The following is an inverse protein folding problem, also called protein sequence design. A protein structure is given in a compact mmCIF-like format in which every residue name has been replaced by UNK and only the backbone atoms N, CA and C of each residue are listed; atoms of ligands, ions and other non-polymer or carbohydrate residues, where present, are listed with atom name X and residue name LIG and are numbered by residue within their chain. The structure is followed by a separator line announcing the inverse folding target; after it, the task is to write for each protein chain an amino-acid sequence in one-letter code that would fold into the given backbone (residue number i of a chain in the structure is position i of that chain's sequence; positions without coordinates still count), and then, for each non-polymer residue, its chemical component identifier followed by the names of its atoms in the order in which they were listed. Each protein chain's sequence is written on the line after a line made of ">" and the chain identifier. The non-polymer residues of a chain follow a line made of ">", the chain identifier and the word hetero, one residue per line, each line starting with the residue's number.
data_IF_197778681431
#
_entry.id   IF_197778681431
#
_cell.length_a   1.000
_cell.length_b   1.000
_cell.length_c   1.000
_cell.angle_alpha   90.00
_cell.angle_beta   90.00
_cell.angle_gamma   90.00
#
_symmetry.space_group_name_H-M   'P 1'
#
loop_
_entity.id
_entity.type
_entity.pdbx_description
1 polymer ?
#
# COMPACT_ATOMS: atom_id res chain seq x y z
N UNK A 1 -10.84 1.13 5.57
CA UNK A 1 -9.29 1.59 6.28
C UNK A 1 -7.99 0.79 5.96
N UNK A 2 -8.28 -0.44 5.41
CA UNK A 2 -6.72 -0.72 4.69
C UNK A 2 -6.54 0.40 3.53
N UNK A 3 -6.72 0.90 2.41
CA UNK A 3 -6.70 1.65 1.19
C UNK A 3 -6.13 2.92 2.13
N UNK A 4 -6.57 3.07 3.14
CA UNK A 4 -6.04 5.02 3.77
C UNK A 4 -4.82 4.46 4.80
N UNK A 5 -4.63 3.22 5.15
CA UNK A 5 -3.03 2.74 5.77
C UNK A 5 -1.96 2.94 4.64
N UNK A 6 -2.22 2.05 3.60
CA UNK A 6 -1.61 1.55 2.27
C UNK A 6 -1.03 2.99 1.85
N UNK A 7 -2.39 4.06 1.80
CA UNK A 7 -1.84 5.59 1.15
C UNK A 7 -1.27 6.01 1.76
N UNK A 8 -0.84 5.97 3.22
CA UNK A 8 0.04 6.64 3.79
C UNK A 8 1.50 6.09 3.85
N UNK A 9 1.50 4.72 3.98
CA UNK A 9 2.76 3.90 4.01
C UNK A 9 3.26 4.40 2.41
N UNK A 10 2.77 4.54 1.75
CA UNK A 10 2.91 5.60 -0.13
C UNK A 10 3.84 7.21 0.12
N UNK A 11 2.64 7.66 0.88
CA UNK A 11 2.95 9.10 1.22
C UNK A 11 4.29 9.16 2.04
N UNK A 12 4.45 8.17 2.82
CA UNK A 12 5.72 8.17 3.44
C UNK A 12 7.15 7.66 2.59
N UNK A 13 7.01 6.99 2.36
CA UNK A 13 7.78 6.23 1.22
C UNK A 13 7.77 7.78 -0.16
N UNK A 14 7.38 8.19 -0.48
CA UNK A 14 7.31 8.81 -1.73
C UNK A 14 8.04 10.43 -0.71
N UNK A 15 7.75 10.64 0.55
CA UNK A 15 8.08 11.82 1.00
C UNK A 15 10.05 11.93 1.07
N UNK A 16 10.35 10.52 1.67
CA UNK A 16 11.35 10.17 1.49
C UNK A 16 12.35 10.47 0.01
N UNK A 17 11.63 10.66 -0.79
CA UNK A 17 12.04 10.71 -2.15
C UNK A 17 11.99 12.82 -2.43
N UNK A 18 11.13 13.24 -1.23
CA UNK A 18 11.30 14.67 -1.60
C UNK A 18 9.67 14.92 -2.71
N UNK A 19 9.31 13.78 -2.69
CA UNK A 19 7.75 13.52 -3.35
C UNK A 19 6.86 13.21 -2.26
N UNK A 20 5.21 14.59 -2.80
CA UNK A 20 4.23 14.70 -2.00
C UNK A 20 3.33 14.64 -2.76
N UNK A 21 2.56 13.87 -2.65
CA UNK A 21 1.51 12.90 -3.95
C UNK A 21 0.44 14.04 -3.34
N UNK A 22 -0.53 14.96 -4.26
CA UNK A 22 -1.61 15.69 -3.84
C UNK A 22 -3.04 14.72 -3.82
N UNK A 23 -3.31 13.57 -5.03
CA UNK A 23 -4.30 13.06 -5.00
C UNK A 23 -3.87 11.57 -5.20
N UNK A 24 -4.46 10.51 -4.25
CA UNK A 24 -4.64 8.99 -4.21
C UNK A 24 -4.13 8.50 -5.70
N UNK A 25 -4.49 8.52 -6.53
CA UNK A 25 -4.08 8.15 -8.24
C UNK A 25 -3.01 8.98 -8.64
N UNK A 26 -2.07 9.98 -8.08
CA UNK A 26 -0.95 10.39 -8.48
C UNK A 26 -0.01 9.94 -7.20
N UNK A 27 -0.39 9.71 -6.32
CA UNK A 27 0.58 9.13 -5.22
C UNK A 27 0.56 7.43 -5.63
N UNK A 28 -0.53 6.85 -6.33
CA UNK A 28 -0.17 5.33 -6.72
C UNK A 28 0.98 5.90 -8.51
N UNK A 29 0.76 6.52 -9.55
CA UNK A 29 1.83 7.13 -10.19
C UNK A 29 3.24 7.07 -9.64
N UNK A 30 2.64 8.16 -8.59
CA UNK A 30 4.54 8.16 -8.07
C UNK A 30 5.35 6.87 -7.62
N UNK A 31 4.60 6.28 -7.03
CA UNK A 31 4.91 4.97 -6.22
C UNK A 31 5.39 3.94 -7.29
N UNK A 32 4.48 3.69 -8.14
CA UNK A 32 4.99 2.88 -9.64
C UNK A 32 6.30 3.15 -10.45
N UNK A 33 6.63 4.84 -10.38
CA UNK A 33 7.80 5.52 -10.91
C UNK A 33 8.72 4.88 -10.02
N UNK A 34 9.03 5.44 -8.91
CA UNK A 34 10.20 5.55 -8.02
C UNK A 34 10.15 4.35 -6.95
N UNK A 35 9.87 3.66 -7.21
CA UNK A 35 10.00 2.20 -6.60
C UNK A 35 9.70 0.97 -7.14
N UNK A 36 8.47 0.89 -8.12
CA UNK A 36 7.93 -0.44 -8.75
C UNK A 36 9.09 -0.70 -9.83
N UNK A 37 9.42 0.55 -10.61
CA UNK A 37 10.14 0.68 -11.76
C UNK A 37 11.67 0.50 -11.50
N UNK A 38 12.08 1.00 -10.29
CA UNK A 38 13.27 0.52 -9.73
C UNK A 38 13.54 -0.25 -9.01
N UNK A 39 12.83 -1.50 -9.38
CA UNK A 39 13.11 -3.01 -8.61
C UNK A 39 13.16 -2.66 -6.90
N UNK A 40 12.85 -1.43 -6.56
CA UNK A 40 12.70 -1.57 -4.86
C UNK A 40 11.95 -2.36 -4.35
N UNK A 41 10.50 -2.74 -5.52
CA UNK A 41 9.49 -3.29 -4.90
C UNK A 41 9.32 -3.62 -5.61
N UNK A 42 8.50 -4.89 -5.09
CA UNK A 42 7.82 -6.03 -6.22
C UNK A 42 6.80 -5.14 -7.05
N UNK A 43 6.31 -5.99 -8.40
CA UNK A 43 5.39 -5.00 -8.93
C UNK A 43 4.34 -5.99 -8.63
N UNK A 44 3.95 -7.10 -7.98
CA UNK A 44 2.67 -7.03 -7.09
C UNK A 44 2.37 -6.38 -6.58
N UNK A 45 2.95 -5.65 -5.52
CA UNK A 45 2.50 -4.63 -4.59
C UNK A 45 1.84 -3.55 -5.52
N UNK A 46 2.13 -3.34 -6.82
CA UNK A 46 0.99 -2.63 -8.11
C UNK A 46 -0.51 -2.76 -8.02
N UNK A 47 -0.53 -4.15 -8.04
CA UNK A 47 -1.81 -5.00 -8.63
C UNK A 47 -2.38 -4.94 -7.15
N UNK A 48 -2.03 -5.17 -5.63
CA UNK A 48 -2.31 -5.12 -4.46
C UNK A 48 -3.13 -3.67 -4.21
N UNK A 49 -2.26 -2.87 -4.44
CA UNK A 49 -2.97 -1.61 -4.06
C UNK A 49 -3.64 -1.29 -4.93
N UNK A 50 -3.72 -1.24 -6.76
CA UNK A 50 -5.20 -1.27 -7.14
C UNK A 50 -6.48 -2.15 -6.80
N UNK A 51 -6.24 -3.24 -6.17
CA UNK A 51 -7.31 -3.93 -5.66
C UNK A 51 -7.36 -3.43 -4.72
N UNK A 52 -6.73 -2.86 -3.60
CA UNK A 52 -7.34 -2.08 -2.31
C UNK A 52 -8.18 -0.56 -2.65
N UNK A 53 -7.85 -0.14 -3.95
CA UNK A 53 -8.47 1.14 -3.84
C UNK A 53 -9.67 0.62 -4.73
N UNK A 54 -9.75 -0.58 -5.82
CA UNK A 54 -11.11 -0.83 -6.25
C UNK A 54 -12.20 -0.82 -5.45
N UNK A 55 -11.82 -2.08 -4.38
CA UNK A 55 -12.71 -2.81 -3.19
C UNK A 55 -12.84 -1.42 -2.14
N UNK A 56 -12.36 -0.19 -2.11
CA UNK A 56 -12.76 0.93 -1.29
C UNK A 56 -14.08 1.21 -2.33
N UNK A 57 -14.23 1.42 -3.62
CA UNK A 57 -14.84 2.45 -4.36
C UNK A 57 -16.15 1.13 -3.58
N UNK A 58 -15.92 -0.61 -3.85
CA UNK A 58 -17.22 -1.39 -3.81
C UNK A 58 -17.18 -1.21 -2.77
N UNK A 59 -16.77 -0.81 -1.81
CA UNK A 59 -17.29 -1.24 -0.20
C UNK A 59 -17.90 0.37 -0.02
N UNK A 60 -17.60 1.37 -0.32
CA UNK A 60 -17.94 2.40 0.01
C UNK A 60 -19.13 2.84 -1.27
N UNK A 61 -19.57 2.27 -1.99
CA UNK A 61 -20.51 2.37 -3.25
C UNK A 61 -21.70 1.07 -3.78
N UNK A 62 -21.01 -0.31 -3.19
CA UNK A 62 -21.74 -1.23 -3.36
C UNK A 62 -22.61 -1.63 -1.78
N UNK A 63 -23.49 -1.89 -1.88
CA UNK A 63 -24.36 -2.35 -0.76
C UNK A 63 -24.70 -3.57 -0.73
N UNK A 64 -24.14 -4.49 -1.23
CA UNK A 64 -24.02 -6.10 -0.83
C UNK A 64 -22.57 -6.72 -0.93
N UNK A 65 -21.58 -6.70 0.02
CA UNK A 65 -20.46 -7.39 0.23
C UNK A 65 -20.60 -7.78 1.45
N UNK A 66 -21.24 -9.00 1.58
CA UNK A 66 -21.03 -9.64 3.07
C UNK A 66 -19.47 -10.23 2.96
N UNK A 67 -18.18 -9.74 3.60
CA UNK A 67 -17.15 -9.09 4.26
C UNK A 67 -17.60 -10.87 5.58
N UNK A 68 -17.07 -12.03 4.90
CA UNK A 68 -16.80 -12.73 5.91
C UNK A 68 -15.69 -12.81 7.50
N UNK A 69 -15.62 -12.92 8.09
CA UNK A 69 -14.87 -12.95 9.56
C UNK A 69 -13.40 -13.74 9.51
N UNK A 70 -13.61 -14.42 8.34
CA UNK A 70 -11.89 -14.87 7.64
C UNK A 70 -11.44 -14.25 6.95
N UNK A 71 -11.99 -13.52 5.82
CA UNK A 71 -11.85 -12.68 4.76
C UNK A 71 -11.13 -11.38 5.86
N UNK A 72 -11.88 -11.05 6.75
CA UNK A 72 -11.17 -9.79 7.45
C UNK A 72 -9.89 -10.62 8.73
N UNK A 73 -10.01 -11.70 9.30
CA UNK A 73 -8.69 -12.16 9.62
C UNK A 73 -7.45 -12.22 8.67
N UNK A 74 -7.63 -13.07 7.52
CA UNK A 74 -6.71 -12.85 6.14
C UNK A 74 -6.06 -11.14 6.00
N UNK A 75 -7.33 -10.38 6.08
CA UNK A 75 -6.61 -9.22 5.74
C UNK A 75 -5.74 -8.79 6.86
N UNK A 76 -6.12 -8.62 8.31
CA UNK A 76 -5.22 -8.19 9.29
C UNK A 76 -4.09 -8.98 8.84
N UNK A 77 -3.83 -10.09 8.76
CA UNK A 77 -2.53 -10.94 8.75
C UNK A 77 -1.85 -10.06 7.87
N UNK A 78 -2.30 -10.41 6.35
CA UNK A 78 -1.18 -9.93 5.32
C UNK A 78 -0.73 -7.97 5.80
N UNK A 79 -1.61 -7.38 6.09
CA UNK A 79 -1.25 -6.32 6.76
C UNK A 79 -0.50 -6.01 7.50
N UNK A 80 0.14 -7.30 8.55
CA UNK A 80 0.45 -7.27 9.87
C UNK A 80 1.96 -7.48 9.20
N UNK A 81 1.91 -8.11 7.87
CA UNK A 81 2.99 -9.07 7.46
C UNK A 81 3.90 -7.59 6.62
N UNK A 82 3.34 -7.36 5.77
CA UNK A 82 3.43 -6.46 5.23
C UNK A 82 3.95 -4.70 5.71
N UNK A 83 3.62 -4.73 7.36
CA UNK A 83 4.24 -3.84 8.36
C UNK A 83 5.85 -4.36 7.92
N UNK A 84 5.68 -5.74 8.40
CA UNK A 84 7.06 -6.15 9.42
C UNK A 84 8.43 -5.99 7.93
N UNK A 85 7.75 -6.08 6.83
CA UNK A 85 8.52 -6.47 5.63
C UNK A 85 9.06 -4.65 5.38
N UNK A 86 8.04 -4.12 5.35
CA UNK A 86 8.60 -2.03 5.32
C UNK A 86 9.63 -2.05 5.65
N UNK A 87 9.10 -2.19 7.58
CA UNK A 87 10.28 -1.75 8.23
C UNK A 87 11.46 -2.46 7.97
N UNK A 88 11.88 -3.64 7.97
CA UNK A 88 13.14 -4.16 7.45
C UNK A 88 13.64 -3.50 6.42
N UNK A 89 12.94 -3.21 5.28
CA UNK A 89 13.13 -2.50 3.85
C UNK A 89 13.89 -0.97 4.34
N UNK A 90 13.03 -0.52 5.06
CA UNK A 90 13.49 0.88 5.86
C UNK A 90 14.63 0.63 6.41
N UNK A 91 15.05 0.35 7.17
CA UNK A 91 16.42 -0.37 8.29
C UNK A 91 16.97 -0.39 6.99
N UNK A 92 17.34 -1.37 6.09
CA UNK A 92 18.52 -1.40 5.10
C UNK A 92 18.59 -0.40 4.20
N UNK A 93 17.43 0.40 4.14
CA UNK A 93 17.49 1.84 3.39
C UNK A 93 18.34 2.66 3.94
N UNK A 94 18.54 2.85 5.61
CA UNK A 94 18.60 3.74 6.48
C UNK A 94 19.91 3.31 6.88
N UNK A 95 20.94 2.25 6.78
CA UNK A 95 21.87 1.54 7.32
C UNK A 95 21.96 1.76 8.55
N UNK A 96 21.03 1.04 9.83
CA UNK A 96 20.78 0.62 10.73
C UNK A 96 21.07 -0.27 10.76
N UNK A 97 22.18 -1.19 11.03
CA UNK A 97 22.87 -2.33 11.94
C UNK A 97 22.21 -1.71 13.26
#
# INVERSE_FOLDING_TARGET
>A
MLSFTFFKIVSALLAVKGIIPKTHKGGLQQFSLHFIKSDLVDRKYAKIMAQLMEKRGEADYEFYSVITQKEAREAIKNVKVFKQTVEKSINILFGKV
#
